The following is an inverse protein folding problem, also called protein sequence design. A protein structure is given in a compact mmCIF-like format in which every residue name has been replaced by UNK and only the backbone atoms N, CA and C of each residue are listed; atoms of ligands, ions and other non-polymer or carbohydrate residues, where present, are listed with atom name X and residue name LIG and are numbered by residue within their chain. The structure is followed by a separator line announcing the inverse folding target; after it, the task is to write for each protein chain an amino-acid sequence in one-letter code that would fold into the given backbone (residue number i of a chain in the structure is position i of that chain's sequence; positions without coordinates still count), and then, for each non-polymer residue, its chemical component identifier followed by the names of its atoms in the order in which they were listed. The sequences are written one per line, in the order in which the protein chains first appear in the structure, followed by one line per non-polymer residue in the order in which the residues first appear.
data_IF_105734021567
#
_entry.id   IF_105734021567
#
_cell.length_a   1.000
_cell.length_b   1.000
_cell.length_c   1.000
_cell.angle_alpha   90.00
_cell.angle_beta   90.00
_cell.angle_gamma   90.00
#
_symmetry.space_group_name_H-M   'P 1'
#
loop_
_entity.id
_entity.type
_entity.pdbx_description
1 polymer ?
#
# COMPACT_ATOMS: atom_id res chain seq x y z
N UNK A 1 -5.32 -19.94 -8.09
CA UNK A 1 -3.96 -19.11 -8.68
C UNK A 1 -4.24 -17.76 -7.92
N UNK A 2 -3.84 -17.15 -6.88
CA UNK A 2 -3.91 -15.84 -6.38
C UNK A 2 -3.68 -15.02 -7.27
N UNK A 3 -4.57 -14.02 -8.22
CA UNK A 3 -4.06 -13.04 -9.15
C UNK A 3 -3.30 -11.84 -8.09
N UNK A 4 -2.68 -11.17 -8.55
CA UNK A 4 -2.27 -9.56 -8.59
C UNK A 4 -3.09 -8.82 -9.01
N UNK A 5 -4.22 -8.24 -8.50
CA UNK A 5 -5.23 -7.48 -9.39
C UNK A 5 -5.68 -6.57 -8.79
N UNK A 6 -5.41 -6.11 -7.14
CA UNK A 6 -5.77 -5.38 -6.35
C UNK A 6 -4.65 -4.38 -6.12
N UNK A 7 -4.50 -3.55 -6.61
CA UNK A 7 -3.90 -2.23 -7.11
C UNK A 7 -3.41 -1.61 -5.17
N UNK A 8 -2.31 -1.20 -4.81
CA UNK A 8 -1.67 -0.59 -3.74
C UNK A 8 -0.83 0.22 -3.82
N UNK A 9 -0.98 1.60 -3.13
CA UNK A 9 0.24 2.80 -3.33
C UNK A 9 1.01 2.76 -2.15
N UNK A 10 2.50 2.99 -2.14
CA UNK A 10 2.50 3.88 -0.75
C UNK A 10 2.06 4.97 -0.16
N UNK A 11 1.81 4.96 1.22
CA UNK A 11 0.96 5.72 1.81
C UNK A 11 2.55 6.43 2.22
N UNK A 12 2.43 7.71 2.47
CA UNK A 12 2.91 9.27 2.63
C UNK A 12 2.12 10.48 3.23
N UNK A 13 3.16 10.44 4.48
CA UNK A 13 2.92 11.16 5.73
C UNK A 13 2.80 12.74 5.20
N UNK A 14 1.97 13.56 4.87
CA UNK A 14 1.84 15.25 4.27
C UNK A 14 3.38 15.51 5.72
N UNK A 15 4.16 16.04 5.15
CA UNK A 15 5.37 16.82 6.20
C UNK A 15 5.05 18.45 6.48
N UNK A 16 4.78 18.94 7.71
CA UNK A 16 4.58 20.77 7.42
C UNK A 16 5.48 21.29 6.49
N UNK A 17 6.68 21.06 6.50
CA UNK A 17 7.53 21.40 5.51
C UNK A 17 7.37 21.02 3.67
N UNK A 18 6.27 20.96 3.64
CA UNK A 18 6.01 20.48 2.58
C UNK A 18 6.82 19.25 1.62
N UNK A 19 7.56 18.51 2.53
CA UNK A 19 8.26 17.05 2.10
C UNK A 19 7.35 16.38 2.18
N UNK A 20 7.15 15.01 1.75
CA UNK A 20 6.78 13.90 1.91
C UNK A 20 7.80 12.51 2.46
N UNK A 21 7.20 12.22 3.64
CA UNK A 21 7.74 10.98 4.48
C UNK A 21 7.12 9.77 4.32
N UNK A 22 7.36 8.43 3.80
CA UNK A 22 6.59 7.40 4.03
C UNK A 22 6.38 7.12 5.30
N UNK A 23 5.15 6.59 4.98
CA UNK A 23 4.38 6.40 6.34
C UNK A 23 4.38 4.51 6.73
N UNK A 24 5.72 4.00 5.82
CA UNK A 24 5.28 2.76 6.58
C UNK A 24 4.44 1.67 6.46
N UNK A 25 3.54 2.08 5.40
CA UNK A 25 2.42 1.04 5.15
C UNK A 25 2.07 1.19 3.42
N UNK A 26 1.31 0.18 2.60
CA UNK A 26 1.18 0.11 1.56
C UNK A 26 -0.61 -0.25 1.83
N UNK A 27 -0.97 0.66 0.55
CA UNK A 27 -2.80 0.18 1.39
C UNK A 27 -3.33 0.74 -0.55
N UNK A 28 -5.01 0.27 -0.24
CA UNK A 28 -5.50 0.88 -1.34
C UNK A 28 -5.86 2.40 -1.13
N UNK A 29 -6.11 2.60 -2.14
CA UNK A 29 -6.58 4.43 -2.85
C UNK A 29 -7.14 4.57 -1.37
N UNK A 30 -8.37 3.95 -1.51
CA UNK A 30 -9.58 4.49 -0.75
C UNK A 30 -9.35 4.69 0.91
N UNK A 31 -8.62 3.27 1.29
CA UNK A 31 -7.39 3.56 2.32
C UNK A 31 -6.69 4.63 2.95
N UNK A 32 -5.85 4.55 1.96
CA UNK A 32 -4.56 5.87 2.32
C UNK A 32 -5.67 7.27 2.44
N UNK A 33 -6.45 7.34 1.45
CA UNK A 33 -7.67 9.19 1.58
C UNK A 33 -7.82 9.08 3.11
N UNK A 34 -8.50 7.81 3.28
CA UNK A 34 -9.68 8.04 4.41
C UNK A 34 -8.93 8.49 5.60
N UNK A 35 -7.71 7.63 5.45
CA UNK A 35 -6.94 7.74 7.15
C UNK A 35 -5.90 9.27 6.55
N UNK A 36 -6.22 10.06 5.77
CA UNK A 36 -5.75 11.63 5.57
C UNK A 36 -4.56 11.39 5.11
N UNK A 37 -4.19 10.30 4.58
CA UNK A 37 -2.49 10.11 4.13
C UNK A 37 -1.82 10.76 2.55
N UNK A 38 -1.00 10.74 1.97
CA UNK A 38 -0.92 11.01 0.51
C UNK A 38 -0.44 10.13 -0.10
N UNK A 39 -0.70 9.61 -1.53
CA UNK A 39 -0.54 8.75 -2.30
C UNK A 39 1.24 8.96 -2.65
N UNK A 40 1.78 8.18 -2.97
CA UNK A 40 3.37 8.37 -3.46
C UNK A 40 2.72 8.41 -5.12
N UNK A 41 2.78 9.36 -5.84
CA UNK A 41 2.33 9.47 -7.17
C UNK A 41 3.35 8.48 -8.05
N UNK A 42 4.66 7.93 -7.98
CA UNK A 42 5.71 6.99 -8.21
C UNK A 42 4.83 5.65 -8.22
N UNK A 43 4.30 5.13 -6.84
CA UNK A 43 3.90 4.15 -6.49
C UNK A 43 2.56 3.31 -7.26
N UNK A 44 2.99 2.24 -7.55
CA UNK A 44 1.60 1.46 -7.58
C UNK A 44 1.83 -0.37 -8.28
N UNK A 45 1.64 -0.90 -7.21
CA UNK A 45 2.02 -2.32 -7.09
C UNK A 45 0.67 -3.03 -6.76
N UNK A 46 0.81 -4.54 -7.63
CA UNK A 46 -0.73 -5.23 -7.74
C UNK A 46 -0.14 -6.18 -6.79
N UNK A 47 -1.29 -6.80 -5.99
CA UNK A 47 -1.15 -8.17 -4.70
C UNK A 47 -2.45 -8.63 -5.08
N UNK A 48 -2.42 -10.06 -4.37
CA UNK A 48 -3.48 -10.55 -3.96
C UNK A 48 -4.19 -9.63 -2.90
N UNK A 49 -5.57 -10.08 -3.50
CA UNK A 49 -6.64 -9.55 -2.64
C UNK A 49 -6.75 -10.19 -1.24
N UNK A 50 -6.79 -11.24 -0.80
CA UNK A 50 -6.47 -11.75 -0.12
C UNK A 50 -5.57 -11.27 1.09
N UNK A 51 -4.17 -10.85 0.79
CA UNK A 51 -3.44 -9.75 1.49
C UNK A 51 -3.71 -8.50 1.89
N UNK A 52 -5.15 -7.95 1.68
CA UNK A 52 -5.90 -6.81 2.12
C UNK A 52 -6.02 -6.65 3.46
N UNK A 53 -5.92 -6.39 4.28
CA UNK A 53 -6.51 -6.65 5.88
C UNK A 53 -7.58 -5.88 5.90
N UNK A 54 -8.48 -5.81 7.17
CA UNK A 54 -10.26 -5.21 7.24
C UNK A 54 -10.07 -3.51 6.83
N UNK A 55 -8.41 -3.24 7.15
CA UNK A 55 -8.71 -1.93 6.95
C UNK A 55 -8.13 -1.50 5.38
N UNK A 56 -7.79 -1.99 4.65
CA UNK A 56 -7.69 -1.60 3.25
C UNK A 56 -6.10 -1.36 3.19
N UNK A 57 -5.24 -2.05 4.10
CA UNK A 57 -3.64 -2.04 3.96
C UNK A 57 -3.13 -3.26 2.98
N UNK A 58 -2.05 -3.53 3.05
CA UNK A 58 -1.33 -5.05 2.84
C UNK A 58 -0.59 -5.53 4.35
N UNK A 59 -1.13 -6.60 4.16
CA UNK A 59 -1.07 -7.78 5.34
C UNK A 59 1.16 -7.93 5.50
N UNK A 60 2.00 -7.22 6.47
CA UNK A 60 3.17 -7.15 6.31
C UNK A 60 3.60 -8.51 6.43
N UNK A 61 2.93 -8.92 7.43
CA UNK A 61 3.58 -10.18 7.34
C UNK A 61 3.54 -11.13 6.28
N UNK A 62 2.40 -11.43 5.48
CA UNK A 62 2.34 -11.95 4.51
C UNK A 62 3.07 -11.31 3.58
N UNK A 63 3.80 -10.16 3.18
CA UNK A 63 4.55 -9.61 2.17
C UNK A 63 6.11 -10.19 2.84
N UNK A 64 6.38 -10.31 4.24
CA UNK A 64 7.71 -11.27 4.82
C UNK A 64 7.70 -12.35 3.83
N UNK A 65 6.23 -12.93 4.25
CA UNK A 65 6.27 -14.94 3.77
C UNK A 65 6.33 -14.90 2.53
N UNK A 66 6.10 -14.34 1.52
CA UNK A 66 6.08 -14.14 0.34
C UNK A 66 6.85 -13.28 -0.63
N UNK A 67 7.73 -12.93 -0.48
CA UNK A 67 7.91 -11.43 -1.19
C UNK A 67 8.12 -11.14 -2.77
N UNK A 68 8.32 -12.56 -3.17
CA UNK A 68 8.04 -12.48 -4.75
C UNK A 68 6.68 -11.87 -5.32
N UNK A 69 5.70 -12.07 -4.88
CA UNK A 69 3.89 -11.93 -5.31
C UNK A 69 4.24 -10.33 -5.21
N UNK A 70 5.17 -9.84 -5.01
CA UNK A 70 4.57 -8.03 -5.37
C UNK A 70 5.08 -8.12 -6.97
N UNK A 71 4.25 -7.88 -8.17
CA UNK A 71 4.55 -7.73 -9.31
C UNK A 71 4.43 -5.90 -9.56
N UNK A 72 6.06 -5.53 -9.98
CA UNK A 72 6.20 -4.03 -10.18
C UNK A 72 5.58 -3.77 -11.66
#
# INVERSE_FOLDING_TARGET
MTNNDTAVFDAMRPDPDGRRQWAGRLGTREAIKRDGLELDPGSLVYCPHEWINAAGYVDLELVRKYPLMFAV
#
